data_IF_730722386753
#
_entry.id   IF_730722386753
#
_cell.length_a   1.000
_cell.length_b   1.000
_cell.length_c   1.000
_cell.angle_alpha   90.00
_cell.angle_beta   90.00
_cell.angle_gamma   90.00
#
_symmetry.space_group_name_H-M   'P 1'
#
loop_
_entity.id
_entity.type
_entity.pdbx_description
1 polymer ?
#
# COMPACT_ATOMS: atom_id res chain seq x y z
N UNK A 1 -79.26 4.93 -26.56
CA UNK A 1 -77.83 5.01 -27.22
C UNK A 1 -76.95 5.80 -26.98
N UNK A 2 -76.34 5.73 -25.88
CA UNK A 2 -75.24 6.88 -25.47
C UNK A 2 -73.99 6.10 -26.26
N UNK A 3 -73.18 7.22 -26.29
CA UNK A 3 -71.52 6.84 -26.56
C UNK A 3 -70.69 7.15 -25.87
N UNK A 4 -69.87 6.14 -25.92
CA UNK A 4 -68.67 6.63 -25.33
C UNK A 4 -67.59 7.74 -25.63
N UNK A 5 -67.46 8.78 -24.96
CA UNK A 5 -66.68 9.94 -25.35
C UNK A 5 -65.08 9.37 -24.75
N UNK A 6 -64.31 9.14 -25.83
CA UNK A 6 -63.19 8.63 -25.49
C UNK A 6 -62.40 10.08 -24.72
N UNK A 7 -61.63 9.61 -24.17
CA UNK A 7 -61.03 10.54 -23.29
C UNK A 7 -59.08 10.76 -23.97
N UNK A 8 -59.30 11.26 -25.23
CA UNK A 8 -57.99 11.42 -25.77
C UNK A 8 -57.00 12.15 -24.45
N UNK A 9 -57.30 13.20 -23.57
CA UNK A 9 -56.89 13.48 -22.75
C UNK A 9 -55.60 12.51 -21.71
N UNK A 10 -55.92 11.83 -21.32
CA UNK A 10 -55.21 10.76 -20.21
C UNK A 10 -54.06 10.00 -20.54
N UNK A 11 -54.14 9.96 -22.33
CA UNK A 11 -53.24 9.51 -22.76
C UNK A 11 -52.14 9.95 -23.53
N UNK A 12 -52.13 11.84 -23.39
CA UNK A 12 -51.27 12.26 -23.33
C UNK A 12 -49.88 12.52 -21.98
N UNK A 13 -50.98 12.74 -21.12
CA UNK A 13 -50.02 13.01 -19.78
C UNK A 13 -49.18 11.55 -19.46
N UNK A 14 -49.50 10.36 -19.84
CA UNK A 14 -49.11 9.16 -19.40
C UNK A 14 -47.60 8.83 -20.29
N UNK A 15 -48.16 9.45 -21.50
CA UNK A 15 -46.75 9.41 -22.24
C UNK A 15 -45.96 10.59 -22.12
N UNK A 16 -45.63 11.95 -21.76
CA UNK A 16 -45.02 12.81 -21.40
C UNK A 16 -44.17 12.47 -19.80
N UNK A 17 -45.30 11.98 -18.94
CA UNK A 17 -44.81 11.43 -17.53
C UNK A 17 -43.45 10.45 -17.80
N UNK A 18 -43.26 9.17 -18.45
CA UNK A 18 -42.97 8.22 -19.25
C UNK A 18 -41.51 8.79 -19.96
N UNK A 19 -41.68 9.26 -20.59
CA UNK A 19 -40.58 10.82 -21.53
C UNK A 19 -39.76 11.32 -20.26
N UNK A 20 -40.19 12.25 -19.78
CA UNK A 20 -39.55 12.70 -18.51
C UNK A 20 -38.83 12.08 -17.37
N UNK A 21 -39.16 10.56 -17.02
CA UNK A 21 -38.94 9.61 -16.24
C UNK A 21 -37.29 8.69 -16.99
N UNK A 22 -37.67 8.55 -18.25
CA UNK A 22 -36.83 8.31 -19.05
C UNK A 22 -35.45 8.74 -19.07
N UNK A 23 -35.95 10.54 -19.33
CA UNK A 23 -35.10 11.51 -19.71
C UNK A 23 -34.09 11.13 -18.17
N UNK A 24 -34.57 11.83 -17.26
CA UNK A 24 -34.39 11.72 -15.41
C UNK A 24 -33.63 10.15 -15.46
N UNK A 25 -33.69 9.09 -15.37
CA UNK A 25 -32.97 7.64 -15.35
C UNK A 25 -31.51 7.62 -16.41
N UNK A 26 -32.18 8.65 -17.91
CA UNK A 26 -30.50 8.58 -18.59
C UNK A 26 -29.33 9.59 -17.79
N UNK A 27 -30.09 10.63 -17.59
CA UNK A 27 -29.40 11.77 -16.51
C UNK A 27 -28.39 11.37 -16.08
N UNK A 28 -29.25 10.53 -15.01
CA UNK A 28 -29.26 9.80 -13.49
C UNK A 28 -28.01 8.81 -13.38
N UNK A 29 -27.87 8.18 -14.92
CA UNK A 29 -26.82 6.80 -15.44
C UNK A 29 -26.03 7.84 -15.95
N UNK A 30 -26.09 9.02 -16.58
CA UNK A 30 -25.04 9.94 -17.07
C UNK A 30 -23.82 10.04 -16.30
N UNK A 31 -24.88 10.92 -15.06
CA UNK A 31 -24.34 11.80 -14.15
C UNK A 31 -23.24 10.55 -12.87
N UNK A 32 -23.89 9.43 -13.00
CA UNK A 32 -23.35 8.23 -12.72
C UNK A 32 -21.84 7.66 -13.08
N UNK A 33 -22.16 7.52 -14.40
CA UNK A 33 -21.22 7.32 -15.76
C UNK A 33 -19.90 8.18 -15.13
N UNK A 34 -20.16 10.05 -15.07
CA UNK A 34 -18.96 10.44 -15.21
C UNK A 34 -18.61 10.50 -13.13
N UNK A 35 -18.94 10.44 -12.43
CA UNK A 35 -18.37 9.76 -10.81
C UNK A 35 -17.70 8.32 -10.69
N UNK A 36 -17.85 7.67 -11.71
CA UNK A 36 -17.37 6.63 -11.51
C UNK A 36 -16.01 6.51 -12.76
N UNK A 37 -15.67 7.27 -13.56
CA UNK A 37 -14.84 7.35 -14.42
C UNK A 37 -13.45 7.26 -13.52
N UNK A 38 -13.23 8.45 -12.71
CA UNK A 38 -12.05 8.59 -12.25
C UNK A 38 -11.98 7.26 -11.41
N UNK A 39 -12.68 6.33 -10.87
CA UNK A 39 -12.46 5.50 -9.71
C UNK A 39 -12.20 3.88 -10.72
N UNK A 40 -13.01 3.83 -12.32
CA UNK A 40 -13.01 3.10 -13.10
C UNK A 40 -11.65 2.82 -14.06
N UNK A 41 -11.05 4.39 -14.03
CA UNK A 41 -9.48 4.30 -14.67
C UNK A 41 -8.57 4.37 -13.54
N UNK A 42 -8.71 4.56 -12.17
CA UNK A 42 -8.08 4.40 -11.10
C UNK A 42 -7.60 2.76 -10.94
N UNK A 43 -8.75 2.01 -10.66
CA UNK A 43 -8.60 0.55 -11.00
C UNK A 43 -8.25 -0.17 -11.79
N UNK A 44 -8.50 0.44 -13.09
CA UNK A 44 -7.51 0.24 -14.56
C UNK A 44 -6.21 -0.45 -13.79
N UNK A 45 -6.17 0.89 -13.53
CA UNK A 45 -4.29 1.35 -13.53
C UNK A 45 -3.96 0.38 -12.71
N UNK A 46 -4.24 0.22 -11.32
CA UNK A 46 -4.22 -0.54 -10.23
C UNK A 46 -4.03 -2.28 -11.35
N UNK A 47 -5.25 -2.26 -11.56
CA UNK A 47 -5.55 -3.99 -12.20
C UNK A 47 -4.17 -4.35 -13.39
N UNK A 48 -3.82 -3.10 -14.20
CA UNK A 48 -2.41 -3.42 -15.10
C UNK A 48 -1.18 -3.64 -14.74
N UNK A 49 -1.20 -2.94 -13.33
CA UNK A 49 -0.26 -2.65 -12.78
C UNK A 49 0.31 -3.87 -12.02
N UNK A 50 -0.92 -4.37 -11.47
CA UNK A 50 -0.91 -5.58 -10.94
C UNK A 50 -0.64 -6.95 -11.42
N UNK A 51 -1.57 -6.94 -13.04
CA UNK A 51 -1.22 -7.86 -14.06
C UNK A 51 0.19 -7.82 -14.69
N UNK A 52 1.18 -6.92 -14.52
CA UNK A 52 2.52 -6.92 -15.05
C UNK A 52 3.63 -7.00 -14.06
N UNK A 53 3.27 -6.91 -13.04
CA UNK A 53 3.80 -8.16 -11.83
C UNK A 53 3.12 -9.41 -12.30
N UNK A 54 2.65 -9.73 -11.79
CA UNK A 54 2.10 -11.22 -12.27
C UNK A 54 2.79 -12.13 -13.62
N UNK A 55 2.57 -11.19 -14.56
CA UNK A 55 3.41 -11.65 -15.69
C UNK A 55 4.79 -11.52 -15.46
N UNK A 56 5.47 -11.28 -14.99
CA UNK A 56 6.93 -11.03 -14.39
C UNK A 56 7.52 -11.90 -13.79
N UNK A 57 6.52 -12.17 -12.73
CA UNK A 57 6.61 -13.22 -11.94
C UNK A 57 7.65 -14.75 -12.21
N UNK A 58 8.96 -14.60 -11.82
CA UNK A 58 9.45 -16.16 -11.88
C UNK A 58 9.72 -17.25 -10.31
N UNK A 59 9.19 -18.21 -10.49
CA UNK A 59 9.64 -19.32 -9.74
C UNK A 59 11.62 -18.94 -9.02
N UNK A 60 11.64 -18.60 -7.90
CA UNK A 60 13.04 -18.69 -7.49
C UNK A 60 14.24 -19.61 -7.70
N UNK A 61 13.60 -20.83 -7.95
CA UNK A 61 14.58 -22.25 -8.16
C UNK A 61 15.04 -21.83 -9.55
N UNK A 62 13.79 -21.62 -11.10
CA UNK A 62 14.00 -20.84 -12.23
C UNK A 62 14.68 -20.44 -12.19
N UNK A 63 15.20 -18.64 -11.93
CA UNK A 63 16.16 -17.35 -11.66
C UNK A 63 17.32 -18.23 -11.11
N UNK A 64 17.37 -19.19 -10.43
CA UNK A 64 19.13 -20.02 -9.71
C UNK A 64 19.61 -20.69 -11.11
N UNK A 65 18.83 -21.64 -11.47
CA UNK A 65 18.85 -22.36 -12.84
C UNK A 65 19.76 -21.68 -13.75
N UNK A 66 18.95 -20.51 -13.80
CA UNK A 66 19.50 -19.51 -15.27
C UNK A 66 20.93 -19.14 -15.28
N UNK A 67 21.53 -19.69 -16.40
CA UNK A 67 22.75 -18.79 -16.47
C UNK A 67 23.57 -17.91 -17.00
N UNK A 68 22.26 -17.31 -17.51
CA UNK A 68 22.05 -15.47 -17.67
C UNK A 68 21.88 -14.74 -16.35
N UNK A 69 21.38 -15.40 -15.48
CA UNK A 69 21.42 -14.68 -14.21
C UNK A 69 22.99 -14.28 -13.28
N UNK A 70 23.08 -13.35 -13.12
CA UNK A 70 24.01 -12.47 -12.84
C UNK A 70 24.21 -13.31 -11.41
N UNK A 71 25.69 -13.26 -10.54
CA UNK A 71 25.57 -14.15 -9.36
C UNK A 71 25.76 -13.48 -8.31
N UNK A 72 25.92 -12.32 -8.27
CA UNK A 72 25.36 -11.42 -6.95
C UNK A 72 23.35 -11.84 -7.10
N UNK A 73 22.70 -11.62 -7.48
CA UNK A 73 21.43 -12.06 -7.88
C UNK A 73 21.27 -13.29 -7.25
N UNK A 74 21.53 -14.15 -7.99
CA UNK A 74 21.68 -15.45 -7.17
C UNK A 74 21.93 -15.33 -6.09
N UNK A 75 23.46 -15.10 -5.63
CA UNK A 75 23.24 -14.74 -4.17
C UNK A 75 22.48 -14.44 -3.15
N UNK A 76 21.75 -13.33 -3.27
CA UNK A 76 21.32 -12.52 -2.54
C UNK A 76 19.04 -13.31 -3.11
N UNK A 77 18.82 -13.93 -3.86
CA UNK A 77 17.83 -14.78 -3.98
C UNK A 77 17.89 -16.67 -2.79
N UNK A 78 19.00 -16.82 -2.96
CA UNK A 78 19.91 -17.98 -2.07
C UNK A 78 19.46 -17.49 -0.30
N UNK A 79 19.70 -16.34 -0.02
CA UNK A 79 19.54 -15.96 1.32
C UNK A 79 18.04 -15.48 1.06
N UNK A 80 17.91 -15.39 0.63
CA UNK A 80 15.89 -15.05 0.78
C UNK A 80 15.11 -16.47 1.10
N UNK A 81 15.50 -17.62 0.11
CA UNK A 81 15.26 -18.79 0.55
C UNK A 81 15.83 -19.66 1.84
N UNK A 82 16.79 -18.97 2.19
CA UNK A 82 18.00 -19.30 3.75
C UNK A 82 16.70 -18.71 4.47
N UNK A 83 16.17 -17.31 4.47
CA UNK A 83 15.51 -16.24 5.58
C UNK A 83 14.28 -17.29 5.86
N UNK A 84 13.63 -17.91 4.21
CA UNK A 84 12.21 -18.52 4.55
C UNK A 84 12.26 -19.50 5.33
N UNK A 85 13.26 -20.25 4.70
CA UNK A 85 13.15 -21.84 5.60
C UNK A 85 13.92 -21.32 7.44
N UNK A 86 14.52 -20.43 7.60
CA UNK A 86 14.83 -20.56 9.39
C UNK A 86 13.34 -19.61 9.60
N UNK A 87 12.60 -19.06 9.23
CA UNK A 87 10.99 -18.03 9.92
C UNK A 87 10.14 -19.76 9.82
N UNK A 88 9.83 -20.62 8.72
CA UNK A 88 9.34 -21.57 8.90
C UNK A 88 9.91 -22.59 9.97
N UNK A 89 11.27 -23.21 10.15
CA UNK A 89 11.67 -23.80 10.93
C UNK A 89 12.00 -23.37 12.29
N UNK A 90 12.70 -22.21 12.83
CA UNK A 90 12.95 -21.61 14.27
C UNK A 90 11.75 -20.87 14.68
N UNK A 91 11.12 -19.76 13.76
CA UNK A 91 9.94 -19.12 13.86
C UNK A 91 8.54 -19.55 13.90
N UNK A 92 8.77 -20.46 13.32
CA UNK A 92 6.92 -21.44 13.37
C UNK A 92 6.72 -20.16 12.32
N UNK A 93 6.39 -19.61 11.21
CA UNK A 93 6.30 -18.82 10.38
C UNK A 93 5.46 -19.65 9.50
N UNK A 94 4.22 -19.37 8.93
CA UNK A 94 3.57 -19.54 8.04
C UNK A 94 4.05 -20.35 6.58
N UNK A 95 4.24 -21.80 6.19
CA UNK A 95 5.58 -21.94 5.01
C UNK A 95 4.25 -21.61 3.84
N UNK A 96 3.04 -21.51 3.65
CA UNK A 96 2.73 -20.71 2.61
C UNK A 96 2.72 -19.14 2.36
N UNK A 97 3.49 -18.77 3.13
CA UNK A 97 3.75 -17.30 2.85
C UNK A 97 4.60 -16.91 1.65
N UNK A 98 4.61 -15.80 1.29
CA UNK A 98 5.47 -15.50 -0.12
C UNK A 98 6.64 -15.51 -0.04
N UNK A 99 7.17 -14.94 -1.29
CA UNK A 99 9.00 -14.93 -1.43
C UNK A 99 9.34 -15.81 -2.10
N UNK A 100 8.48 -16.88 -2.65
CA UNK A 100 8.59 -18.06 -3.23
C UNK A 100 8.84 -17.96 -4.92
N UNK A 101 8.67 -16.61 -5.67
CA UNK A 101 8.88 -16.31 -6.67
C UNK A 101 9.52 -14.76 -6.75
N UNK A 102 10.12 -14.03 -8.10
CA UNK A 102 10.85 -12.93 -7.73
C UNK A 102 10.61 -12.50 -9.21
N UNK A 103 10.76 -10.85 -8.64
CA UNK A 103 10.57 -9.85 -9.86
C UNK A 103 11.63 -9.31 -10.33
N UNK A 104 11.78 -9.13 -11.43
CA UNK A 104 13.14 -8.14 -12.09
C UNK A 104 11.89 -6.87 -12.41
N UNK A 105 12.44 -5.38 -11.69
CA UNK A 105 11.76 -4.22 -11.79
C UNK A 105 12.56 -3.60 -12.72
N UNK A 106 12.09 -3.01 -14.41
CA UNK A 106 12.62 -1.95 -14.77
C UNK A 106 13.70 -0.45 -14.02
N UNK A 107 13.15 -0.20 -12.90
CA UNK A 107 12.99 0.34 -11.74
C UNK A 107 13.22 0.14 -10.64
N UNK A 108 13.85 1.15 -9.98
CA UNK A 108 14.16 0.78 -8.38
C UNK A 108 13.13 1.39 -7.77
N UNK A 109 11.78 1.42 -7.73
CA UNK A 109 10.69 1.87 -7.09
C UNK A 109 9.71 0.34 -7.56
N UNK A 110 8.69 -0.33 -6.55
CA UNK A 110 8.09 -0.77 -6.69
C UNK A 110 6.83 -0.05 -7.05
N UNK A 111 6.36 1.08 -6.41
CA UNK A 111 5.50 1.99 -6.73
C UNK A 111 5.61 3.37 -6.41
N UNK A 112 4.69 3.90 -5.81
CA UNK A 112 4.72 5.15 -5.29
C UNK A 112 3.29 5.63 -4.42
N UNK A 113 3.01 6.00 -3.24
CA UNK A 113 1.70 6.41 -2.60
C UNK A 113 1.96 7.94 -2.39
N UNK A 114 0.79 8.81 -2.83
CA UNK A 114 0.36 10.08 -2.47
C UNK A 114 0.05 10.21 -1.09
N UNK A 115 0.24 10.89 0.01
CA UNK A 115 -0.43 11.41 0.86
C UNK A 115 -0.69 12.70 1.21
N UNK A 116 -1.51 12.54 1.89
CA UNK A 116 -2.03 14.20 2.13
C UNK A 116 -2.41 14.73 3.43
N UNK A 117 -2.51 16.04 3.70
CA UNK A 117 -3.62 16.59 5.05
C UNK A 117 -3.54 17.93 4.60
N UNK A 118 -4.77 18.00 6.29
CA UNK A 118 -5.64 19.61 5.55
C UNK A 118 -4.00 20.10 6.75
N UNK A 119 -4.04 21.69 5.79
CA UNK A 119 -3.10 22.60 6.47
C UNK A 119 -3.59 23.44 7.77
N UNK A 120 -2.43 23.33 8.61
CA UNK A 120 -2.75 23.85 9.56
C UNK A 120 -3.75 23.07 10.52
N UNK A 121 -3.77 21.63 10.59
CA UNK A 121 -4.08 20.45 11.07
C UNK A 121 -3.21 19.02 11.48
N UNK A 122 -2.73 18.58 11.97
CA UNK A 122 -2.69 17.20 12.32
C UNK A 122 -3.64 15.79 11.84
N UNK A 123 -4.04 16.07 10.85
CA UNK A 123 -4.98 15.60 9.94
C UNK A 123 -4.90 14.87 8.69
N UNK A 124 -4.75 13.62 8.51
CA UNK A 124 -4.18 13.32 7.84
C UNK A 124 -5.49 12.99 6.61
N UNK A 125 -5.67 13.81 5.23
CA UNK A 125 -6.65 13.50 3.87
C UNK A 125 -6.74 11.52 3.95
N UNK A 126 -7.98 11.09 3.58
CA UNK A 126 -7.96 10.13 3.19
C UNK A 126 -9.03 9.88 2.07
N UNK A 127 -9.08 8.86 1.62
CA UNK A 127 -9.60 7.99 0.57
C UNK A 127 -10.16 6.43 1.07
N UNK A 128 -11.69 6.59 0.51
CA UNK A 128 -12.61 5.29 0.46
C UNK A 128 -12.41 4.25 -0.53
N UNK A 129 -11.94 3.34 -0.33
CA UNK A 129 -12.46 2.11 -1.19
C UNK A 129 -13.30 0.94 -0.66
N UNK A 130 -14.02 0.04 -1.82
CA UNK A 130 -15.06 -0.39 -1.75
C UNK A 130 -14.10 -1.89 -0.19
N UNK A 131 -13.01 -1.98 -0.95
CA UNK A 131 -12.48 -3.18 -0.40
C UNK A 131 -11.51 -3.04 0.61
N UNK A 132 -10.80 -1.91 0.77
CA UNK A 132 -9.87 -1.58 1.78
C UNK A 132 -10.11 -0.60 3.01
N UNK A 133 -11.79 0.12 2.52
CA UNK A 133 -11.96 0.92 3.21
C UNK A 133 -11.50 2.40 3.27
N UNK A 134 -11.66 2.93 4.35
CA UNK A 134 -10.43 4.13 4.61
C UNK A 134 -9.24 4.49 5.08
N UNK A 135 -8.51 4.74 3.89
CA UNK A 135 -7.16 4.77 4.34
C UNK A 135 -6.36 6.12 3.86
N UNK A 136 -5.13 5.90 4.50
CA UNK A 136 -4.38 7.96 4.29
C UNK A 136 -3.66 8.02 3.30
N UNK A 137 -3.76 6.93 2.56
CA UNK A 137 -2.79 7.09 0.99
C UNK A 137 -3.24 6.88 -0.32
N UNK A 138 -3.03 7.20 -0.96
CA UNK A 138 -3.45 6.20 -2.72
C UNK A 138 -2.24 6.00 -3.20
N UNK A 139 -2.08 4.38 -3.81
CA UNK A 139 -1.09 4.06 -4.41
C UNK A 139 -0.98 4.01 -6.04
N UNK A 140 0.39 4.43 -6.60
CA UNK A 140 0.53 4.17 -7.94
C UNK A 140 1.30 3.61 -8.32
N UNK A 141 1.57 2.55 -9.67
CA UNK A 141 2.27 1.90 -9.96
C UNK A 141 3.13 3.11 -11.26
N UNK A 142 2.48 4.00 -11.74
CA UNK A 142 3.02 4.85 -12.58
C UNK A 142 3.07 6.42 -11.55
N UNK A 143 4.84 7.02 -11.94
CA UNK A 143 5.33 8.26 -11.06
C UNK A 143 4.12 9.36 -11.41
N UNK A 144 3.90 9.32 -13.11
CA UNK A 144 3.04 10.71 -13.62
C UNK A 144 1.88 10.52 -12.94
N UNK A 145 1.12 9.52 -13.17
CA UNK A 145 -0.67 10.06 -12.30
C UNK A 145 -0.36 9.86 -11.09
N UNK A 146 1.02 9.66 -9.91
CA UNK A 146 1.10 9.72 -8.46
C UNK A 146 1.36 11.83 -8.91
N UNK A 147 2.04 12.31 -9.51
CA UNK A 147 1.94 13.82 -9.74
C UNK A 147 0.43 14.58 -10.17
N UNK A 148 -0.15 13.48 -10.95
CA UNK A 148 -1.49 14.42 -11.39
C UNK A 148 -2.17 14.15 -10.11
N UNK A 149 -2.89 13.60 -9.29
CA UNK A 149 -2.67 13.00 -7.85
C UNK A 149 -2.74 14.40 -7.48
N UNK A 150 -1.26 14.27 -6.52
CA UNK A 150 -0.68 15.25 -5.80
C UNK A 150 -0.71 16.66 -6.46
N UNK A 151 -0.91 17.27 -8.13
CA UNK A 151 -1.61 18.34 -8.32
C UNK A 151 -3.16 18.45 -8.02
N UNK A 152 -3.71 17.73 -7.74
CA UNK A 152 -5.44 17.69 -7.70
C UNK A 152 -5.56 18.02 -5.86
N UNK A 153 -4.90 17.45 -5.67
CA UNK A 153 -5.14 17.76 -3.87
C UNK A 153 -3.94 19.10 -3.53
N UNK A 154 -3.01 19.16 -4.09
CA UNK A 154 -2.68 20.71 -4.17
C UNK A 154 -3.67 21.78 -4.64
N UNK A 155 -4.58 21.50 -5.65
CA UNK A 155 -5.26 22.69 -6.14
C UNK A 155 -6.92 22.51 -4.80
N UNK A 156 -6.65 21.63 -4.35
CA UNK A 156 -7.72 21.88 -3.12
C UNK A 156 -7.17 22.49 -1.87
N UNK A 157 -6.23 22.95 -1.79
CA UNK A 157 -5.52 22.98 -0.56
C UNK A 157 -4.92 22.23 0.19
N UNK A 158 -4.83 21.22 -0.15
CA UNK A 158 -3.92 20.31 0.73
C UNK A 158 -3.06 20.12 0.75
N UNK A 159 -1.56 19.88 2.40
CA UNK A 159 -0.33 19.43 1.99
C UNK A 159 -0.12 18.26 1.71
N UNK A 160 0.65 18.10 0.94
CA UNK A 160 0.97 16.54 -0.33
C UNK A 160 1.97 16.32 0.05
N UNK A 161 2.10 15.10 -0.27
CA UNK A 161 4.14 13.97 -0.48
C UNK A 161 3.57 12.93 -1.18
N UNK A 162 4.41 12.86 -2.28
CA UNK A 162 4.79 11.99 -3.16
C UNK A 162 5.82 10.78 -1.75
N UNK A 163 5.45 9.51 -1.77
CA UNK A 163 6.59 8.71 -1.62
C UNK A 163 6.87 6.94 -2.10
N UNK A 164 8.17 6.68 -2.35
CA UNK A 164 8.30 5.51 -2.46
C UNK A 164 7.91 4.38 -1.60
N UNK A 165 7.12 3.30 -2.33
CA UNK A 165 6.30 2.18 -2.02
C UNK A 165 7.29 1.13 -1.61
N UNK A 166 7.70 1.30 -0.43
CA UNK A 166 8.83 0.00 0.56
C UNK A 166 8.53 -1.50 0.15
N UNK A 167 7.39 -1.60 0.53
CA UNK A 167 6.58 -2.98 0.76
C UNK A 167 5.47 -2.97 -0.44
N UNK A 168 5.21 -4.32 -0.98
CA UNK A 168 4.19 -4.52 -1.77
C UNK A 168 3.54 -5.93 -1.06
N UNK A 169 2.30 -5.75 -0.66
CA UNK A 169 1.70 -6.54 -0.26
C UNK A 169 0.02 -6.72 -0.40
N UNK A 170 -0.54 -7.93 -1.18
CA UNK A 170 -1.83 -8.22 -1.54
C UNK A 170 -2.56 -9.29 -0.60
N UNK A 171 -2.08 -8.77 0.94
CA UNK A 171 -3.04 -8.84 2.03
C UNK A 171 -3.48 -10.46 1.78
N UNK A 172 -2.67 -11.02 1.38
CA UNK A 172 -2.70 -12.71 0.97
C UNK A 172 -3.63 -13.00 -0.36
N UNK A 173 -3.81 -11.98 -0.95
CA UNK A 173 -4.87 -12.81 -2.03
C UNK A 173 -4.28 -13.33 -3.23
N UNK A 174 -3.05 -12.82 -3.23
CA UNK A 174 -1.96 -13.59 -4.20
C UNK A 174 -0.65 -13.70 -3.26
N UNK A 175 0.45 -15.24 -3.69
CA UNK A 175 1.93 -15.26 -3.18
C UNK A 175 2.84 -13.87 -3.38
N UNK A 176 2.75 -12.83 -2.60
CA UNK A 176 3.92 -12.19 -3.01
C UNK A 176 5.02 -12.28 -3.31
N UNK A 177 5.44 -11.97 -4.22
CA UNK A 177 6.91 -11.67 -5.16
C UNK A 177 8.07 -11.04 -4.24
N UNK A 178 9.26 -11.38 -4.31
CA UNK A 178 10.47 -10.93 -4.06
C UNK A 178 10.63 -9.32 -4.73
N UNK A 179 11.01 -8.46 -4.94
CA UNK A 179 11.48 -7.33 -5.64
C UNK A 179 12.36 -7.53 -6.09
N UNK A 180 13.13 -7.01 -7.11
CA UNK A 180 14.87 -6.71 -6.94
C UNK A 180 15.30 -5.79 -6.53
N UNK A 181 14.80 -4.52 -6.21
CA UNK A 181 15.04 -3.16 -5.52
C UNK A 181 14.51 -3.46 -4.34
N UNK A 182 14.07 -4.84 -3.43
CA UNK A 182 14.39 -4.94 -2.00
C UNK A 182 15.57 -5.71 -1.72
N UNK A 183 16.12 -6.72 -2.84
CA UNK A 183 17.62 -6.86 -2.55
C UNK A 183 18.77 -6.84 -2.85
N UNK A 184 18.54 -6.04 -4.00
CA UNK A 184 19.97 -5.37 -4.77
C UNK A 184 20.25 -4.29 -3.72
N UNK A 185 21.47 -4.34 -4.05
CA UNK A 185 22.43 -3.00 -2.79
C UNK A 185 21.59 -3.28 -1.27
N UNK A 186 21.18 -3.77 -0.69
CA UNK A 186 20.13 -4.30 0.59
C UNK A 186 21.01 -5.36 1.20
N UNK A 187 21.50 -5.13 2.60
CA UNK A 187 22.49 -5.35 3.55
C UNK A 187 21.87 -7.06 3.94
N UNK A 188 22.03 -8.06 3.78
CA UNK A 188 21.95 -9.54 4.35
C UNK A 188 20.66 -9.29 5.22
N UNK A 189 21.22 -9.03 6.43
CA UNK A 189 19.88 -8.45 7.70
C UNK A 189 18.75 -7.60 7.57
N UNK A 190 18.64 -7.13 6.56
CA UNK A 190 17.78 -6.09 6.20
C UNK A 190 16.73 -7.07 5.42
N UNK A 191 17.35 -7.59 4.35
CA UNK A 191 16.29 -9.06 3.53
C UNK A 191 15.75 -9.80 4.97
N UNK A 192 16.72 -10.17 5.39
CA UNK A 192 16.22 -11.84 6.46
C UNK A 192 14.92 -10.82 7.44
N UNK A 193 15.15 -9.37 7.92
CA UNK A 193 13.97 -8.59 8.61
C UNK A 193 12.92 -8.12 7.44
N UNK A 194 12.85 -8.02 6.26
CA UNK A 194 11.63 -7.78 5.13
C UNK A 194 11.19 -9.07 5.65
N UNK A 195 11.40 -10.35 5.18
CA UNK A 195 10.72 -11.77 4.95
C UNK A 195 10.74 -12.47 6.35
N UNK A 196 10.56 -11.96 7.68
CA UNK A 196 10.23 -12.13 8.75
C UNK A 196 8.83 -11.11 8.73
N UNK A 197 9.13 -10.19 8.33
CA UNK A 197 8.17 -9.28 8.64
C UNK A 197 6.91 -9.57 7.74
N UNK A 198 7.09 -9.79 6.74
CA UNK A 198 5.84 -10.45 5.38
C UNK A 198 5.19 -11.64 5.62
N UNK A 199 6.13 -12.37 6.51
CA UNK A 199 6.02 -13.93 6.72
C UNK A 199 4.70 -13.74 7.80
N UNK A 200 4.94 -12.85 9.01
CA UNK A 200 4.69 -12.69 10.31
C UNK A 200 3.18 -12.44 9.33
N UNK A 201 2.73 -11.30 8.74
CA UNK A 201 1.83 -11.17 8.10
C UNK A 201 0.98 -12.14 7.81
N UNK A 202 1.25 -13.12 7.01
CA UNK A 202 1.24 -13.86 6.23
C UNK A 202 0.56 -15.18 7.62
N UNK A 203 1.20 -15.45 8.45
CA UNK A 203 1.15 -15.94 10.02
C UNK A 203 0.01 -15.26 10.92
N UNK A 204 -0.57 -14.51 11.14
CA UNK A 204 -1.06 -14.23 12.11
C UNK A 204 -1.76 -12.75 11.09
N UNK A 205 -3.35 -12.52 10.86
CA UNK A 205 -3.77 -11.30 10.51
C UNK A 205 -5.29 -11.36 11.11
N UNK A 206 -5.41 -10.16 11.79
CA UNK A 206 -6.33 -9.35 12.32
C UNK A 206 -7.38 -8.45 11.14
N UNK A 207 -8.40 -8.95 10.69
CA UNK A 207 -8.70 -7.67 9.96
C UNK A 207 -9.49 -6.36 10.79
N UNK A 208 -9.39 -5.36 9.78
CA UNK A 208 -9.27 -4.10 10.41
C UNK A 208 -8.71 -3.84 11.60
N UNK A 209 -7.66 -4.17 12.19
CA UNK A 209 -6.85 -3.53 13.10
C UNK A 209 -4.86 -3.80 12.60
N UNK A 210 -4.50 -2.81 11.83
CA UNK A 210 -3.67 -2.53 11.21
C UNK A 210 -2.87 -2.18 12.16
N UNK A 211 -2.70 -1.72 13.04
CA UNK A 211 -2.45 -1.27 14.41
C UNK A 211 -1.73 -2.36 14.97
N UNK A 212 -2.09 -3.57 15.68
CA UNK A 212 -1.77 -4.85 15.69
C UNK A 212 -1.01 -5.38 15.03
N UNK A 213 -1.82 -5.58 13.89
CA UNK A 213 -0.76 -6.02 12.43
C UNK A 213 0.85 -5.79 12.27
N UNK A 214 0.95 -4.25 12.29
CA UNK A 214 2.12 -3.66 11.77
C UNK A 214 2.57 -3.84 13.01
N UNK A 215 2.78 -3.81 14.47
CA UNK A 215 3.10 -4.21 15.88
C UNK A 215 3.61 -5.78 15.72
N UNK A 216 2.85 -6.67 15.62
CA UNK A 216 3.27 -7.96 15.70
C UNK A 216 3.99 -8.19 14.65
N UNK A 217 4.09 -7.50 13.42
CA UNK A 217 5.16 -8.20 12.09
C UNK A 217 6.27 -7.51 12.39
N UNK A 218 6.07 -6.05 13.26
CA UNK A 218 7.92 -5.59 13.40
C UNK A 218 8.04 -6.17 14.42
N UNK A 219 7.37 -7.26 15.33
CA UNK A 219 8.30 -7.64 16.71
C UNK A 219 8.41 -8.51 16.09
N UNK A 220 8.22 -9.41 15.05
CA UNK A 220 8.85 -11.09 14.76
C UNK A 220 10.10 -10.30 14.15
N UNK A 221 9.73 -9.51 13.42
CA UNK A 221 10.46 -8.61 12.37
C UNK A 221 12.32 -8.70 13.06
N UNK A 222 11.56 -8.01 14.39
CA UNK A 222 12.97 -7.34 14.94
C UNK A 222 13.75 -8.68 15.65
N UNK A 223 12.86 -9.51 16.41
CA UNK A 223 13.31 -10.55 17.52
C UNK A 223 13.56 -11.89 16.72
N UNK A 224 12.62 -11.72 15.02
CA UNK A 224 13.46 -13.06 14.30
C UNK A 224 15.02 -12.67 13.59
N UNK A 225 15.08 -11.40 13.55
CA UNK A 225 16.47 -10.88 12.75
C UNK A 225 17.32 -11.20 13.70
N UNK A 226 17.13 -10.73 15.62
CA UNK A 226 18.19 -11.26 16.66
C UNK A 226 18.27 -12.55 16.49
N UNK A 227 17.36 -13.94 16.68
CA UNK A 227 17.46 -14.93 17.22
C UNK A 227 18.42 -15.43 15.61
N UNK A 228 18.12 -14.89 14.33
CA UNK A 228 19.06 -15.27 13.50
C UNK A 228 20.29 -15.19 13.28
N UNK A 229 20.69 -14.22 13.57
CA UNK A 229 22.23 -13.18 13.97
C UNK A 229 22.80 -13.75 15.30
N UNK A 230 22.37 -14.33 16.25
CA UNK A 230 22.49 -15.31 17.29
C UNK A 230 22.84 -16.50 16.95
N UNK A 231 22.32 -16.86 15.98
CA UNK A 231 22.75 -18.73 15.47
C UNK A 231 23.83 -18.80 14.28
N UNK A 232 23.85 -17.56 14.11
CA UNK A 232 25.19 -17.62 12.79
C UNK A 232 26.51 -17.02 13.28
N UNK A 233 26.67 -15.92 13.70
CA UNK A 233 27.40 -15.19 14.51
C UNK A 233 27.14 -14.84 15.86
N UNK A 234 27.08 -15.70 16.97
CA UNK A 234 26.92 -15.81 18.35
C UNK A 234 25.63 -14.43 19.01
N UNK A 235 26.16 -14.62 20.13
CA UNK A 235 25.27 -13.35 21.33
C UNK A 235 25.68 -12.40 20.84
N UNK A 236 27.27 -12.11 20.61
CA UNK A 236 27.80 -10.92 20.69
C UNK A 236 28.22 -10.39 19.10
N UNK A 237 27.37 -10.65 18.01
CA UNK A 237 26.86 -9.98 16.88
C UNK A 237 27.37 -8.97 16.49
N UNK A 238 28.38 -8.56 15.99
CA UNK A 238 28.19 -6.93 15.30
C UNK A 238 27.67 -6.36 14.70
N UNK A 239 26.41 -7.16 13.67
CA UNK A 239 25.36 -6.74 13.06
C UNK A 239 24.48 -6.39 14.22
N UNK A 240 23.81 -7.34 14.97
CA UNK A 240 22.79 -6.75 16.59
C UNK A 240 23.35 -5.62 16.89
N UNK A 241 24.59 -5.32 17.60
CA UNK A 241 25.15 -3.84 17.93
C UNK A 241 24.63 -2.82 16.98
N UNK A 242 24.89 -2.75 15.54
CA UNK A 242 24.91 -2.00 14.77
C UNK A 242 23.26 -1.75 14.84
N UNK A 243 22.40 -2.86 14.75
CA UNK A 243 21.54 -2.46 14.60
C UNK A 243 20.35 -1.72 15.86
N UNK A 244 21.02 -2.20 17.31
CA UNK A 244 20.45 -1.20 17.77
C UNK A 244 21.18 -0.16 18.69
N UNK A 245 22.15 0.22 18.17
CA UNK A 245 22.52 1.57 17.73
C UNK A 245 21.55 2.26 16.88
N UNK A 246 21.05 2.05 15.46
CA UNK A 246 20.41 2.82 14.88
C UNK A 246 18.62 2.62 15.80
N UNK A 247 18.39 1.27 15.97
CA UNK A 247 17.09 1.59 17.02
C UNK A 247 17.11 2.39 17.86
N UNK A 248 17.96 3.19 18.90
CA UNK A 248 18.23 3.69 19.75
C UNK A 248 18.51 5.53 19.08
N UNK A 249 19.09 5.70 17.74
CA UNK A 249 19.03 6.74 16.84
C UNK A 249 17.39 7.26 15.93
N UNK A 250 16.74 6.24 16.22
CA UNK A 250 15.43 6.56 15.64
C UNK A 250 14.55 6.78 16.85
N UNK A 251 14.76 6.12 18.30
CA UNK A 251 13.78 6.53 19.11
C UNK A 251 13.90 7.69 19.50
N UNK A 252 15.53 8.32 18.88
CA UNK A 252 15.08 10.02 19.22
C UNK A 252 14.75 10.96 18.52
N UNK A 253 15.16 9.83 17.40
CA UNK A 253 14.40 11.31 16.26
C UNK A 253 12.54 10.87 16.93
N UNK A 254 12.02 9.90 16.95
CA UNK A 254 11.15 9.38 16.87
C UNK A 254 10.17 10.68 18.54
N UNK A 255 10.98 10.61 19.24
CA UNK A 255 10.43 11.70 20.77
C UNK A 255 10.38 13.15 19.81
N UNK A 256 11.67 13.67 19.67
CA UNK A 256 11.85 14.58 18.66
C UNK A 256 10.19 15.02 17.72
N UNK A 257 10.13 13.75 17.00
CA UNK A 257 9.08 14.51 16.18
C UNK A 257 7.80 14.36 16.76
N UNK A 258 7.62 13.32 18.10
CA UNK A 258 6.12 13.50 18.40
C UNK A 258 5.80 15.36 19.40
N UNK A 259 7.45 15.44 20.05
CA UNK A 259 7.44 16.49 20.95
C UNK A 259 7.30 17.71 19.80
N UNK A 260 7.53 17.93 18.53
CA UNK A 260 7.33 18.83 17.44
C UNK A 260 5.90 18.73 17.48
N UNK A 261 5.21 17.83 17.20
CA UNK A 261 3.91 17.16 16.48
C UNK A 261 2.96 17.70 17.85
N UNK A 262 3.24 17.66 18.95
CA UNK A 262 2.22 18.02 20.07
C UNK A 262 2.17 19.76 20.25
N UNK A 263 3.31 20.64 20.01
CA UNK A 263 4.13 21.88 19.90
C UNK A 263 3.31 22.19 18.71
N UNK A 264 3.17 21.87 17.29
CA UNK A 264 2.17 22.41 16.39
C UNK A 264 0.79 21.80 16.72
N UNK A 265 0.35 21.33 17.43
CA UNK A 265 -0.80 20.52 17.59
C UNK A 265 -1.70 22.21 18.49
N UNK A 266 -1.07 22.42 19.72
CA UNK A 266 -0.97 23.57 20.44
C UNK A 266 -1.21 25.02 19.69
N UNK A 267 -0.02 25.03 19.03
CA UNK A 267 -0.23 26.20 17.78
C UNK A 267 -0.99 26.11 16.93
N UNK A 268 -2.00 25.32 16.26
CA UNK A 268 -3.04 25.02 15.28
C UNK A 268 -3.90 25.29 16.05
N UNK A 269 -4.31 24.82 17.29
CA UNK A 269 -5.75 24.75 18.29
C UNK A 269 -5.65 26.13 18.79
N UNK A 270 -4.29 27.29 18.84
CA UNK A 270 -4.68 28.61 19.10
C UNK A 270 -5.71 29.78 18.65
N UNK A 271 -6.22 30.78 19.13
CA UNK A 271 -6.56 31.71 18.89
C UNK A 271 -5.84 32.71 17.31
N UNK A 272 -4.73 32.11 17.40
CA UNK A 272 -3.48 33.17 16.67
C UNK A 272 -4.06 32.67 14.91
N UNK A 273 -4.39 31.24 14.95
CA UNK A 273 -5.09 30.82 13.30
C UNK A 273 -6.29 31.69 13.12
N UNK A 274 -7.14 32.35 13.67
CA UNK A 274 -8.41 33.39 13.32
C UNK A 274 -7.88 34.67 12.61
N UNK A 275 -6.75 34.90 12.91
CA UNK A 275 -5.97 36.37 12.65
C UNK A 275 -5.89 36.51 11.15
N UNK A 276 -5.48 35.19 10.26
CA UNK A 276 -4.94 35.33 8.90
C UNK A 276 -6.00 34.88 7.65
N UNK A 277 -7.56 34.45 8.41
CA UNK A 277 -8.26 34.32 7.38
C UNK A 277 -9.17 35.88 7.12
#
# INVERSE_FOLDING_TARGET
>A
MLEPKFNFFTSINKRKSKTAIRFYNILVLTLLCFTFENCVSYLWHLGTGQLDILLKRKPIPSVLQDSNTKEELKIKLQEVETFREYGIKELSLNPSAGFKSFVQLDRKEIGWHVTACYPLKLESYTWWFPIAGTVPYKGYFDLDKAKEEEKELKGKGLDTRIRITAGYSTLGWFEDPIFSSQIEDTKSYEVASLVFHEMAHATVYFPGDSMFNESYASFVEEEGTFHFLESVEGKESPIKKEILLKKEESQKLKKLLVSTANKLRTLYDSDLNDKKN
#
